data_IF_996224959362
#
_entry.id   IF_996224959362
#
_cell.length_a   1.000
_cell.length_b   1.000
_cell.length_c   1.000
_cell.angle_alpha   90.00
_cell.angle_beta   90.00
_cell.angle_gamma   90.00
#
_symmetry.space_group_name_H-M   'P 1'
#
loop_
_entity.id
_entity.type
_entity.pdbx_description
1 polymer ?
#
# COMPACT_ATOMS: atom_id res chain seq x y z
N UNK A 1 21.39 2.53 -12.80
CA UNK A 1 20.56 0.90 -12.15
C UNK A 1 19.72 1.58 -10.80
N UNK A 2 17.80 1.76 -11.06
CA UNK A 2 17.60 2.21 -9.39
C UNK A 2 17.60 1.80 -8.78
N UNK A 3 17.84 0.49 -8.97
CA UNK A 3 17.82 -0.79 -7.53
C UNK A 3 16.96 -0.90 -6.97
N UNK A 4 15.22 -0.62 -7.23
CA UNK A 4 14.21 -0.88 -6.80
C UNK A 4 13.30 -2.05 -7.30
N UNK A 5 12.49 -2.38 -6.02
CA UNK A 5 11.23 -3.08 -6.84
C UNK A 5 9.87 -2.58 -6.66
N UNK A 6 9.19 -2.93 -7.79
CA UNK A 6 9.12 -3.60 -8.57
C UNK A 6 9.68 -3.11 -10.19
N UNK A 7 10.10 -4.15 -10.98
CA UNK A 7 10.16 -3.69 -12.48
C UNK A 7 10.25 -4.82 -13.27
N UNK A 8 9.68 -3.98 -14.15
CA UNK A 8 8.84 -4.83 -15.68
C UNK A 8 10.17 -4.75 -17.35
N UNK A 9 9.95 -6.43 -17.49
CA UNK A 9 10.61 -6.41 -18.60
C UNK A 9 10.18 -7.28 -19.46
N UNK A 10 9.94 -6.45 -20.65
CA UNK A 10 9.10 -6.91 -22.02
C UNK A 10 9.95 -6.87 -23.67
N UNK A 11 10.79 -7.88 -23.86
CA UNK A 11 11.55 -8.19 -24.71
C UNK A 11 12.81 -7.63 -23.95
N UNK A 12 13.04 -6.17 -24.59
CA UNK A 12 14.62 -5.30 -24.46
C UNK A 12 13.48 -3.90 -23.80
N UNK A 13 12.29 -3.61 -23.56
CA UNK A 13 11.81 -2.83 -23.23
C UNK A 13 11.84 -2.79 -21.33
N UNK A 14 12.15 -2.22 -20.88
CA UNK A 14 12.69 -2.08 -19.30
C UNK A 14 11.80 -0.68 -18.59
N UNK A 15 11.44 -1.37 -17.30
CA UNK A 15 10.56 0.04 -16.75
C UNK A 15 10.51 -0.12 -15.27
N UNK A 16 10.96 0.80 -14.61
CA UNK A 16 10.41 0.73 -13.10
C UNK A 16 8.62 1.68 -12.47
N UNK A 17 8.58 1.57 -11.28
CA UNK A 17 7.77 2.14 -11.00
C UNK A 17 6.16 1.44 -11.22
N UNK A 18 5.65 0.95 -9.88
CA UNK A 18 4.19 0.49 -10.16
C UNK A 18 3.48 0.58 -10.77
N UNK A 19 3.18 2.51 -10.70
CA UNK A 19 1.67 2.64 -10.81
C UNK A 19 2.16 3.04 -13.22
N UNK A 20 3.51 2.99 -13.52
CA UNK A 20 3.46 3.12 -14.54
C UNK A 20 3.34 1.85 -15.20
N UNK A 21 4.07 1.14 -14.40
CA UNK A 21 3.77 -0.66 -14.64
C UNK A 21 2.33 -1.38 -15.20
N UNK A 22 1.30 -0.99 -13.98
CA UNK A 22 0.47 -0.98 -13.87
C UNK A 22 -0.72 -0.13 -15.18
N UNK A 23 -0.32 0.76 -15.08
CA UNK A 23 -0.58 1.79 -16.43
C UNK A 23 -0.73 1.07 -17.72
N UNK A 24 0.94 0.69 -17.73
CA UNK A 24 1.25 -0.04 -19.69
C UNK A 24 0.77 -1.16 -19.80
N UNK A 25 0.41 -2.41 -18.44
CA UNK A 25 0.12 -3.55 -18.73
C UNK A 25 -1.44 -3.35 -18.79
N UNK A 26 -2.00 -2.36 -18.37
CA UNK A 26 -3.34 -2.20 -18.62
C UNK A 26 -3.73 -1.58 -19.93
N UNK A 27 -3.39 -0.86 -20.71
CA UNK A 27 -3.16 -0.65 -22.11
C UNK A 27 -2.42 -1.79 -22.65
N UNK A 28 -1.80 -2.30 -22.50
CA UNK A 28 -0.85 -3.06 -23.68
C UNK A 28 -1.59 -4.71 -23.79
N UNK A 29 -2.52 -5.24 -22.84
CA UNK A 29 -3.32 -6.40 -22.70
C UNK A 29 -4.83 -5.85 -22.71
N UNK A 30 -5.10 -4.98 -23.11
CA UNK A 30 -6.18 -4.33 -23.42
C UNK A 30 -7.49 -4.93 -22.04
N UNK A 31 -6.54 -4.53 -20.70
CA UNK A 31 -7.64 -4.87 -19.85
C UNK A 31 -9.02 -4.21 -19.46
N UNK A 32 -10.19 -5.07 -18.98
CA UNK A 32 -11.32 -4.25 -19.32
C UNK A 32 -11.10 -2.86 -18.44
N UNK A 33 -11.99 -2.10 -19.31
CA UNK A 33 -11.94 -0.35 -19.26
C UNK A 33 -11.83 -0.23 -18.09
N UNK A 34 -12.88 -0.36 -16.76
CA UNK A 34 -13.15 -0.43 -15.29
C UNK A 34 -11.73 -0.16 -14.47
N UNK A 35 -10.41 -0.95 -14.91
CA UNK A 35 -9.71 -0.68 -14.14
C UNK A 35 -8.33 1.05 -14.74
N UNK A 36 -8.46 0.89 -15.62
CA UNK A 36 -8.13 2.18 -16.48
C UNK A 36 -9.09 3.43 -17.65
N UNK A 37 -10.08 3.67 -16.88
CA UNK A 37 -11.00 3.95 -18.15
C UNK A 37 -10.71 5.28 -18.94
N UNK A 38 -11.21 4.83 -20.23
CA UNK A 38 -10.75 5.71 -21.35
C UNK A 38 -11.74 6.65 -21.11
N UNK A 39 -12.80 6.88 -20.30
CA UNK A 39 -13.85 8.30 -19.83
C UNK A 39 -12.57 9.20 -19.39
N UNK A 40 -12.50 10.19 -19.92
CA UNK A 40 -11.53 11.47 -19.60
C UNK A 40 -11.71 11.54 -17.87
N UNK A 41 -12.97 11.77 -17.49
CA UNK A 41 -13.07 12.23 -15.89
C UNK A 41 -12.93 10.95 -14.89
N UNK A 42 -13.56 9.70 -15.46
CA UNK A 42 -13.15 8.67 -14.71
C UNK A 42 -11.74 8.25 -14.64
N UNK A 43 -10.63 8.19 -15.67
CA UNK A 43 -9.48 8.19 -15.51
C UNK A 43 -8.69 9.47 -14.91
N UNK A 44 -9.22 10.97 -14.83
CA UNK A 44 -9.10 11.63 -14.24
C UNK A 44 -8.99 11.51 -12.51
N UNK A 45 -9.77 10.78 -12.24
CA UNK A 45 -10.32 10.61 -10.53
C UNK A 45 -9.33 9.60 -10.50
N UNK A 46 -9.05 8.38 -11.22
CA UNK A 46 -8.28 7.37 -10.68
C UNK A 46 -6.56 8.00 -10.56
N UNK A 47 -6.25 8.89 -12.05
CA UNK A 47 -4.98 9.48 -11.49
C UNK A 47 -4.79 10.35 -10.60
N UNK A 48 -6.10 11.10 -10.26
CA UNK A 48 -5.78 11.77 -9.01
C UNK A 48 -5.35 11.00 -7.71
N UNK A 49 -6.08 9.70 -7.35
CA UNK A 49 -5.55 8.83 -6.62
C UNK A 49 -3.66 8.27 -6.30
N UNK A 50 -4.06 8.00 -7.76
CA UNK A 50 -2.67 7.28 -8.19
C UNK A 50 -1.68 8.19 -7.96
N UNK A 51 -1.44 9.78 -8.07
CA UNK A 51 -0.50 10.53 -7.53
C UNK A 51 -0.26 10.67 -6.21
N UNK A 52 -1.51 11.00 -5.39
CA UNK A 52 -2.06 11.48 -4.27
C UNK A 52 -1.29 10.66 -3.04
N UNK A 53 -1.39 9.18 -3.60
CA UNK A 53 -1.03 8.05 -2.49
C UNK A 53 0.33 8.24 -1.86
N UNK A 54 1.70 8.69 -2.73
CA UNK A 54 2.91 8.53 -3.02
C UNK A 54 3.43 9.09 -2.12
N UNK A 55 2.57 9.97 -1.31
CA UNK A 55 2.91 11.30 0.01
C UNK A 55 1.67 11.13 1.00
N UNK A 56 0.96 9.91 0.69
CA UNK A 56 0.04 9.73 1.62
C UNK A 56 -0.01 8.31 2.11
N UNK A 57 -0.77 7.32 1.65
CA UNK A 57 -1.16 5.89 2.27
C UNK A 57 0.30 5.54 2.48
N UNK A 58 1.00 5.51 0.85
CA UNK A 58 2.46 4.84 0.93
C UNK A 58 3.12 5.31 1.99
N UNK A 59 3.11 6.51 2.23
CA UNK A 59 4.02 7.00 2.53
C UNK A 59 3.74 5.85 3.99
N UNK A 60 3.04 7.11 4.39
CA UNK A 60 2.81 6.62 6.09
C UNK A 60 2.37 5.70 6.41
N UNK A 61 1.54 4.34 5.58
CA UNK A 61 1.66 2.59 5.89
C UNK A 61 3.01 2.22 5.95
N UNK A 62 4.00 2.29 4.89
CA UNK A 62 5.23 1.78 5.27
C UNK A 62 5.61 2.42 6.22
N UNK A 63 5.79 4.04 7.07
CA UNK A 63 6.12 3.98 7.99
C UNK A 63 5.72 3.88 9.47
N UNK A 64 4.82 3.14 9.67
CA UNK A 64 4.20 2.73 10.34
C UNK A 64 4.85 1.12 10.73
N UNK A 65 4.94 0.19 9.18
CA UNK A 65 5.57 -0.94 9.14
C UNK A 65 6.92 -0.85 9.89
N UNK A 66 7.59 0.54 9.54
CA UNK A 66 9.28 0.39 9.87
C UNK A 66 9.24 0.58 11.69
N UNK A 67 8.01 1.26 12.30
CA UNK A 67 8.23 2.05 13.70
C UNK A 67 7.71 0.79 14.42
N UNK A 68 6.55 -0.22 13.96
CA UNK A 68 5.88 -1.10 14.57
C UNK A 68 6.84 -2.27 14.42
N UNK A 69 7.33 -2.53 13.67
CA UNK A 69 7.90 -4.04 12.86
C UNK A 69 8.95 -3.98 12.90
N UNK A 70 9.62 -3.39 12.17
CA UNK A 70 11.55 -3.38 11.48
C UNK A 70 12.51 -2.98 12.67
N UNK A 71 12.02 -1.66 13.31
CA UNK A 71 12.92 -1.27 14.33
C UNK A 71 13.38 -1.71 15.75
N UNK A 72 11.62 -2.29 15.89
CA UNK A 72 12.01 -3.04 16.91
C UNK A 72 12.54 -4.06 17.26
N UNK A 73 12.57 -5.06 15.60
CA UNK A 73 13.44 -6.21 15.46
C UNK A 73 14.93 -6.04 15.28
N UNK A 74 15.28 -5.02 14.11
CA UNK A 74 16.53 -5.02 13.96
C UNK A 74 17.30 -4.17 15.05
N UNK A 75 16.91 -3.53 15.82
CA UNK A 75 17.43 -2.62 16.43
C UNK A 75 17.33 -3.28 18.27
N UNK A 76 16.52 -3.74 18.15
CA UNK A 76 16.54 -4.61 19.84
C UNK A 76 15.80 -3.65 20.47
N UNK A 77 15.20 -2.47 20.44
CA UNK A 77 14.25 -1.91 21.25
C UNK A 77 13.18 -0.80 20.42
N UNK A 78 12.05 -0.01 21.11
CA UNK A 78 11.05 0.19 20.56
C UNK A 78 11.49 1.67 19.99
N UNK A 79 10.49 2.20 18.75
CA UNK A 79 10.64 3.00 18.30
C UNK A 79 10.41 4.36 19.22
N UNK A 80 10.87 5.37 19.37
CA UNK A 80 10.32 6.26 20.17
C UNK A 80 9.08 6.85 20.01
N UNK A 81 8.45 7.00 21.46
CA UNK A 81 6.81 7.13 21.43
C UNK A 81 6.34 8.22 21.00
N UNK A 82 7.32 9.48 20.51
CA UNK A 82 6.58 10.56 19.34
C UNK A 82 6.57 10.80 18.12
N UNK A 83 7.76 9.76 17.44
CA UNK A 83 7.58 9.10 16.14
C UNK A 83 6.54 8.11 16.12
N UNK A 84 6.24 7.72 16.83
CA UNK A 84 5.33 6.57 16.67
C UNK A 84 3.84 7.36 16.27
N UNK A 85 3.11 8.09 17.47
CA UNK A 85 2.35 8.95 17.89
C UNK A 85 2.21 10.11 16.46
N UNK A 86 2.87 10.20 16.19
CA UNK A 86 3.31 11.28 14.81
C UNK A 86 2.74 10.64 13.17
N UNK A 87 3.27 8.91 13.29
CA UNK A 87 3.19 8.30 12.59
C UNK A 87 2.02 7.66 12.64
N UNK A 88 0.85 7.69 13.64
CA UNK A 88 -0.15 6.86 13.91
C UNK A 88 -1.30 8.17 13.23
N UNK A 89 -1.15 9.36 13.67
CA UNK A 89 -1.73 10.87 13.25
C UNK A 89 -1.78 11.15 11.87
N UNK A 90 -0.80 10.99 11.15
CA UNK A 90 -0.21 10.92 9.52
C UNK A 90 -1.34 10.32 9.00
N UNK A 91 -0.96 8.64 9.60
CA UNK A 91 -1.80 7.91 8.34
C UNK A 91 -3.46 7.81 9.04
N UNK A 92 -3.88 8.40 10.23
CA UNK A 92 -5.23 8.39 10.40
C UNK A 92 -6.03 9.45 9.49
N UNK A 93 -5.09 10.69 9.12
CA UNK A 93 -5.45 11.55 8.39
C UNK A 93 -5.27 11.24 7.13
N UNK A 94 -4.46 10.32 6.44
CA UNK A 94 -4.77 10.07 5.06
C UNK A 94 -6.02 8.72 5.11
N UNK A 95 -6.06 8.06 6.13
CA UNK A 95 -7.35 7.38 6.34
C UNK A 95 -9.00 7.98 5.92
N UNK A 96 -8.47 9.03 6.53
CA UNK A 96 -9.79 9.94 6.94
C UNK A 96 -9.94 10.54 5.41
N UNK A 97 -9.22 11.03 4.90
CA UNK A 97 -8.89 11.81 3.41
C UNK A 97 -9.96 10.16 2.67
N UNK A 98 -9.05 9.06 2.67
CA UNK A 98 -9.81 8.02 1.61
C UNK A 98 -11.11 7.94 2.12
N UNK A 99 -11.61 7.98 3.32
CA UNK A 99 -13.33 7.53 3.19
C UNK A 99 -13.86 8.93 2.76
N UNK A 100 -13.63 10.32 3.09
CA UNK A 100 -14.23 11.45 2.82
C UNK A 100 -14.42 12.11 1.48
N UNK A 101 -13.22 11.96 0.91
CA UNK A 101 -12.38 12.54 -0.83
C UNK A 101 -12.79 11.61 -1.71
N UNK A 102 -12.37 10.38 -1.55
CA UNK A 102 -11.96 9.80 -2.72
C UNK A 102 -13.24 8.18 -2.41
N UNK A 103 -13.40 7.98 -1.38
CA UNK A 103 -14.51 6.90 -1.00
C UNK A 103 -16.11 7.93 -1.23
N UNK A 104 -15.98 8.47 -0.23
CA UNK A 104 -17.47 8.91 0.14
C UNK A 104 -18.37 8.27 0.25
N UNK A 105 -19.35 8.18 -1.01
CA UNK A 105 -20.58 6.77 -0.32
C UNK A 105 -20.41 5.89 -1.74
N UNK A 106 -19.30 6.14 -2.90
CA UNK A 106 -19.54 5.43 -4.00
C UNK A 106 -18.82 4.32 -3.27
N UNK A 107 -19.28 2.84 -3.94
CA UNK A 107 -18.74 1.01 -3.60
C UNK A 107 -17.34 1.03 -3.89
N UNK A 108 -15.94 2.42 -4.59
CA UNK A 108 -14.88 2.69 -4.78
C UNK A 108 -14.28 4.02 -5.23
N UNK A 109 -13.18 3.75 -5.54
CA UNK A 109 -12.36 5.39 -5.41
C UNK A 109 -13.11 6.27 -6.21
N UNK A 110 -13.10 5.40 -7.88
CA UNK A 110 -13.33 6.01 -8.70
C UNK A 110 -14.54 5.40 -9.68
N UNK A 111 -15.51 5.25 -9.02
CA UNK A 111 -16.68 5.32 -8.82
C UNK A 111 -17.46 3.85 -8.39
N UNK A 112 -18.76 3.17 -9.42
CA UNK A 112 -19.31 2.21 -9.38
C UNK A 112 -18.15 0.68 -9.59
N UNK A 113 -16.96 0.77 -10.19
CA UNK A 113 -16.45 -0.18 -10.72
C UNK A 113 -14.75 -0.41 -9.60
N UNK A 114 -14.55 -1.16 -9.10
CA UNK A 114 -12.97 -1.44 -9.16
C UNK A 114 -11.89 -1.09 -10.20
N UNK A 115 -10.77 -0.27 -9.79
CA UNK A 115 -9.83 0.56 -10.63
C UNK A 115 -8.65 0.11 -10.25
N UNK A 116 -7.64 0.58 -10.70
CA UNK A 116 -6.14 0.89 -10.38
C UNK A 116 -5.97 1.67 -8.90
N UNK A 117 -6.67 2.43 -8.54
CA UNK A 117 -6.62 3.47 -7.23
C UNK A 117 -7.29 2.03 -6.58
N UNK A 118 -8.38 1.70 -6.60
CA UNK A 118 -8.53 0.47 -5.30
C UNK A 118 -7.56 -0.42 -4.91
N UNK A 119 -7.17 -0.79 -5.94
CA UNK A 119 -5.97 -1.92 -6.04
C UNK A 119 -4.58 -1.98 -5.33
N UNK A 120 -4.23 0.20 -5.36
CA UNK A 120 -3.06 -0.06 -5.30
C UNK A 120 -3.35 0.31 -3.46
N UNK A 121 -4.76 1.20 -3.58
CA UNK A 121 -4.84 1.54 -2.21
C UNK A 121 -5.27 0.68 -1.00
N UNK A 122 -5.50 -1.17 -1.51
CA UNK A 122 -5.37 -1.79 -0.61
C UNK A 122 -4.33 -2.56 0.36
N UNK A 123 -3.48 -2.53 -0.94
CA UNK A 123 -1.72 -3.25 -0.57
C UNK A 123 -1.55 -2.47 0.24
N UNK A 124 -1.76 -0.88 0.12
CA UNK A 124 -0.97 -0.18 0.66
C UNK A 124 -1.54 0.08 2.46
N UNK A 125 -2.94 -0.38 2.34
CA UNK A 125 -3.48 0.15 3.52
C UNK A 125 -3.50 -1.48 4.34
N UNK A 126 -3.19 -2.53 3.72
CA UNK A 126 -2.50 -3.92 4.14
C UNK A 126 -1.36 -3.81 4.79
N UNK A 127 -0.69 -3.07 4.59
CA UNK A 127 0.61 -3.18 5.09
C UNK A 127 0.84 -2.47 7.02
N UNK A 128 0.14 -1.66 7.17
CA UNK A 128 0.08 -1.42 8.87
C UNK A 128 -0.87 -2.81 9.28
N UNK A 129 -1.74 -3.31 8.42
CA UNK A 129 -2.62 -4.59 9.14
C UNK A 129 -1.24 -5.60 9.50
N UNK A 130 -0.30 -6.07 8.34
CA UNK A 130 0.96 -6.86 8.57
C UNK A 130 1.78 -6.99 9.58
N UNK A 131 1.85 -5.07 9.79
CA UNK A 131 2.71 -4.84 11.06
C UNK A 131 1.69 -4.52 12.58
N UNK A 132 0.46 -5.62 12.31
CA UNK A 132 -0.28 -5.92 13.84
C UNK A 132 -1.03 -4.40 14.47
N UNK A 133 -1.10 -3.87 13.36
CA UNK A 133 -2.33 -2.59 13.21
C UNK A 133 -3.40 -2.74 12.47
N UNK A 134 -4.54 -2.92 13.43
CA UNK A 134 -5.55 -2.53 12.34
C UNK A 134 -6.75 -1.33 12.50
N UNK A 135 -6.08 -1.13 10.80
CA UNK A 135 -7.11 0.06 10.44
C UNK A 135 -8.15 0.05 9.67
N UNK A 136 -8.94 -0.41 9.77
CA UNK A 136 -10.36 -1.27 9.74
C UNK A 136 -11.31 -1.38 10.77
N UNK A 137 -10.87 -1.64 12.01
CA UNK A 137 -11.53 -1.10 13.45
C UNK A 137 -11.84 0.22 13.44
N UNK A 138 -13.20 0.56 13.41
CA UNK A 138 -13.78 1.98 13.93
C UNK A 138 -13.97 2.45 12.52
N UNK A 139 -13.81 1.53 11.23
CA UNK A 139 -14.04 2.48 10.42
C UNK A 139 -15.01 1.58 9.14
N UNK A 140 -17.00 1.40 9.27
CA UNK A 140 -17.13 0.63 8.91
C UNK A 140 -16.93 0.95 6.96
N UNK A 141 -16.93 2.45 6.78
CA UNK A 141 -17.01 2.37 5.05
C UNK A 141 -15.95 1.59 4.70
N UNK A 142 -14.87 2.13 5.24
CA UNK A 142 -13.58 1.48 4.99
C UNK A 142 -13.31 -0.14 5.35
N UNK A 143 -13.81 -0.42 5.87
CA UNK A 143 -14.29 -2.36 5.67
C UNK A 143 -14.68 -2.56 4.50
N UNK A 144 -15.95 -2.19 4.82
CA UNK A 144 -17.01 -2.35 3.53
C UNK A 144 -16.42 -1.97 1.93
N UNK A 145 -15.23 -1.46 2.00
CA UNK A 145 -15.06 -1.41 0.62
C UNK A 145 -13.87 -2.42 0.62
N UNK A 146 -12.39 -2.58 1.86
CA UNK A 146 -11.98 -3.61 1.51
C UNK A 146 -12.68 -4.63 1.27
N UNK A 147 -14.08 -5.26 1.77
CA UNK A 147 -14.56 -6.48 1.59
C UNK A 147 -15.02 -6.90 -0.17
N UNK A 148 -15.23 -5.29 -0.31
CA UNK A 148 -16.02 -4.99 -1.85
C UNK A 148 -14.76 -5.23 -2.95
N UNK A 149 -13.33 -5.05 -2.42
CA UNK A 149 -12.13 -5.07 -3.26
C UNK A 149 -11.74 -6.37 -2.88
N UNK A 150 -11.94 -6.72 -1.90
CA UNK A 150 -11.58 -8.54 -1.90
C UNK A 150 -12.41 -9.55 -3.22
N UNK A 151 -13.55 -9.03 -2.67
CA UNK A 151 -14.77 -9.76 -3.86
C UNK A 151 -14.66 -9.43 -4.97
N UNK A 152 -13.74 -8.36 -5.72
CA UNK A 152 -13.35 -8.06 -6.84
C UNK A 152 -12.67 -8.70 -7.66
N UNK A 153 -11.64 -8.91 -6.65
CA UNK A 153 -9.85 -9.37 -7.30
C UNK A 153 -10.17 -11.16 -6.82
N UNK A 154 -11.05 -11.11 -6.25
CA UNK A 154 -10.98 -12.70 -5.63
C UNK A 154 -10.37 -13.31 -4.38
N UNK A 155 -10.95 -14.21 -3.55
CA UNK A 155 -10.35 -14.15 -2.25
C UNK A 155 -9.46 -14.90 -1.90
N UNK A 156 -8.87 -15.60 -3.02
CA UNK A 156 -7.76 -17.14 -2.88
C UNK A 156 -6.62 -15.88 -3.55
N UNK A 157 -6.68 -15.02 -4.51
CA UNK A 157 -5.65 -14.45 -5.16
C UNK A 157 -5.11 -13.13 -3.88
N UNK A 158 -6.26 -12.61 -3.17
CA UNK A 158 -6.13 -11.29 -2.02
C UNK A 158 -5.48 -11.83 -0.93
N UNK A 159 -5.82 -13.14 -0.67
CA UNK A 159 -5.10 -13.90 0.56
C UNK A 159 -3.81 -14.32 0.27
N UNK A 160 -3.69 -14.99 -0.73
CA UNK A 160 -2.03 -15.01 -1.60
C UNK A 160 -1.22 -14.06 -1.77
N UNK A 161 -1.36 -13.10 -2.27
CA UNK A 161 -0.67 -12.29 -2.40
C UNK A 161 -0.79 -11.08 -1.13
N UNK A 162 -1.32 -11.42 -0.06
CA UNK A 162 -1.13 -10.64 1.19
C UNK A 162 -0.18 -11.45 2.50
N UNK A 163 -0.03 -13.57 1.98
CA UNK A 163 0.39 -13.87 2.55
C UNK A 163 1.67 -13.30 3.28
N UNK A 164 2.63 -12.67 2.84
CA UNK A 164 4.04 -12.37 3.04
C UNK A 164 3.80 -11.13 4.00
N UNK A 165 2.77 -10.27 3.78
CA UNK A 165 3.14 -8.95 4.35
C UNK A 165 2.05 -9.37 5.81
N UNK A 166 1.31 -10.25 5.91
CA UNK A 166 0.33 -10.86 7.38
C UNK A 166 1.32 -12.02 7.97
N UNK A 167 2.32 -12.62 7.35
CA UNK A 167 3.14 -13.10 8.00
C UNK A 167 4.71 -12.65 8.14
N UNK A 168 4.37 -10.88 7.90
CA UNK A 168 5.99 -10.41 8.23
C UNK A 168 6.67 -10.34 9.40
N UNK A 169 5.41 -10.36 10.50
CA UNK A 169 6.20 -10.61 11.74
C UNK A 169 7.01 -11.91 12.39
N UNK A 170 6.30 -13.14 12.03
CA UNK A 170 7.18 -14.23 11.84
C UNK A 170 8.44 -13.91 11.01
N UNK A 171 8.24 -13.63 10.02
CA UNK A 171 9.46 -13.88 8.95
C UNK A 171 10.27 -13.09 9.30
N UNK A 172 10.43 -11.45 9.92
CA UNK A 172 11.26 -11.06 10.38
C UNK A 172 11.82 -11.86 11.53
N UNK A 173 10.82 -12.50 12.39
CA UNK A 173 11.73 -13.57 13.79
C UNK A 173 12.52 -14.53 13.14
N UNK A 174 12.05 -15.15 12.07
CA UNK A 174 12.95 -16.00 11.36
C UNK A 174 13.94 -15.82 10.88
N UNK A 175 14.75 -14.36 10.48
CA UNK A 175 15.82 -13.75 9.91
C UNK A 175 17.11 -13.36 10.92
N UNK A 176 17.83 -14.13 9.65
CA UNK A 176 19.30 -13.88 10.52
C UNK A 176 19.65 -12.61 10.92
N UNK A 177 20.79 -12.42 11.92
CA UNK A 177 20.95 -11.22 12.13
C UNK A 177 21.80 -10.12 11.40
N UNK A 178 22.62 -11.32 9.95
CA UNK A 178 23.46 -10.66 9.36
C UNK A 178 22.29 -9.65 7.87
N UNK A 179 20.92 -10.54 8.02
CA UNK A 179 20.34 -9.87 6.69
C UNK A 179 19.63 -8.71 7.45
N UNK A 180 19.03 -8.63 8.91
CA UNK A 180 18.67 -7.59 9.91
C UNK A 180 19.56 -6.28 9.90
N UNK A 181 20.48 -6.55 9.99
CA UNK A 181 22.06 -5.51 10.10
C UNK A 181 22.18 -4.96 8.56
N UNK A 182 21.55 -5.36 7.75
CA UNK A 182 21.09 -4.39 6.15
C UNK A 182 20.49 -3.59 6.23
N UNK A 183 19.17 -3.61 7.29
CA UNK A 183 18.63 -2.48 7.39
C UNK A 183 18.64 -1.37 8.53
N UNK A 184 19.79 -1.44 8.94
CA UNK A 184 20.46 -0.65 9.70
C UNK A 184 20.51 0.76 9.39
N UNK A 185 21.35 1.23 8.47
CA UNK A 185 21.66 2.48 7.86
C UNK A 185 20.50 2.92 7.41
N UNK A 186 19.06 2.02 6.91
CA UNK A 186 17.91 3.07 6.32
C UNK A 186 17.34 3.90 7.65
N UNK A 187 17.18 2.70 8.66
CA UNK A 187 16.58 2.92 10.25
C UNK A 187 17.56 4.32 10.94
N UNK A 188 18.73 4.45 11.03
CA UNK A 188 19.46 5.41 11.30
C UNK A 188 18.79 6.31 10.67
N UNK A 189 19.02 6.78 9.54
CA UNK A 189 18.33 7.91 8.41
C UNK A 189 17.11 8.58 8.20
N UNK A 190 16.37 7.45 9.24
CA UNK A 190 14.56 7.84 9.47
C UNK A 190 14.57 8.58 11.24
N UNK A 191 15.84 8.82 11.78
CA UNK A 191 15.71 9.16 13.43
C UNK A 191 16.61 10.51 13.10
N UNK A 192 17.83 10.30 12.26
CA UNK A 192 18.84 11.41 12.04
C UNK A 192 18.73 12.06 10.71
#
# INVERSE_FOLDING_TARGET
>A
MIRKVPAIRDGDFTMGESIAILMYMAEKFRTPDHWYPADLQKRALVNEYLSWQHTATRMHGSKIFWLKLMIPKVMKTEAPKEKMDSAIEDLEGSLKIVEEKFLQDKPFIAGEHISLADLVAIVEIMQPVGAGMDVFSGRPKLTAWRDRVQAAIGKDLFDEAHQDILSAAKTVDSMDSSKLERFKPRIVKMFF
#
